data_IF_778918883745
#
_entry.id   IF_778918883745
#
_cell.length_a   1.000
_cell.length_b   1.000
_cell.length_c   1.000
_cell.angle_alpha   90.00
_cell.angle_beta   90.00
_cell.angle_gamma   90.00
#
_symmetry.space_group_name_H-M   'P 1'
#
loop_
_entity.id
_entity.type
_entity.pdbx_description
1 polymer ?
#
# COMPACT_ATOMS: atom_id res chain seq x y z
N UNK A 1 -7.78 29.81 -2.33
CA UNK A 1 -8.39 30.86 -2.02
C UNK A 1 -8.07 30.99 -0.94
N UNK A 2 -7.81 32.10 -0.04
CA UNK A 2 -8.01 31.96 1.84
C UNK A 2 -8.75 31.15 1.93
N UNK A 3 -8.38 30.93 3.20
CA UNK A 3 -9.38 29.66 4.06
C UNK A 3 -9.79 28.64 2.93
N UNK A 4 -9.34 28.54 2.03
CA UNK A 4 -9.55 26.83 1.07
C UNK A 4 -8.84 25.92 2.15
N UNK A 5 -10.06 25.02 2.99
CA UNK A 5 -9.65 24.03 3.63
C UNK A 5 -9.89 22.59 3.19
N UNK A 6 -9.19 22.18 3.24
CA UNK A 6 -9.19 20.45 3.36
C UNK A 6 -9.45 20.04 4.82
N UNK A 7 -10.72 19.07 4.96
CA UNK A 7 -10.86 18.82 6.46
C UNK A 7 -10.12 17.42 6.33
N UNK A 8 -10.07 16.63 7.30
CA UNK A 8 -9.24 15.70 7.80
C UNK A 8 -9.68 14.33 6.88
N UNK A 9 -8.70 13.96 6.31
CA UNK A 9 -8.77 13.14 5.20
C UNK A 9 -7.77 12.05 5.02
N UNK A 10 -7.73 10.70 4.58
CA UNK A 10 -6.56 10.07 4.57
C UNK A 10 -7.20 9.12 2.87
N UNK A 11 -6.23 8.63 2.67
CA UNK A 11 -6.36 8.05 1.08
C UNK A 11 -7.33 6.49 1.69
N UNK A 12 -8.18 6.11 0.99
CA UNK A 12 -8.92 4.70 1.52
C UNK A 12 -7.99 3.73 1.16
N UNK A 13 -7.03 3.67 -0.08
CA UNK A 13 -6.35 2.14 0.30
C UNK A 13 -4.74 2.29 0.68
N UNK A 14 -4.91 3.53 1.67
CA UNK A 14 -3.59 3.98 2.54
C UNK A 14 -2.70 4.08 1.22
N UNK A 15 -2.66 4.56 0.25
CA UNK A 15 -1.85 5.49 -0.29
C UNK A 15 -0.99 5.73 0.27
N UNK A 16 0.38 6.00 0.15
CA UNK A 16 1.14 7.50 -0.18
C UNK A 16 0.56 8.54 -1.19
N UNK A 17 0.69 9.70 -0.83
CA UNK A 17 0.62 11.04 -1.55
C UNK A 17 1.84 12.04 -1.45
N UNK A 18 1.98 12.46 -2.84
CA UNK A 18 2.87 13.87 -3.05
C UNK A 18 1.95 15.20 -3.21
N UNK A 19 2.32 16.15 -2.54
CA UNK A 19 1.58 17.19 -2.86
C UNK A 19 2.81 17.91 -3.25
N UNK A 20 2.69 18.75 -4.63
CA UNK A 20 3.52 20.24 -4.84
C UNK A 20 3.27 21.58 -4.98
N UNK A 21 3.33 22.08 -4.33
CA UNK A 21 2.77 23.81 -4.44
C UNK A 21 3.63 24.28 -5.41
N UNK A 22 2.90 24.57 -7.05
CA UNK A 22 3.34 24.83 -8.25
C UNK A 22 3.78 26.74 -7.61
N UNK A 23 2.38 27.20 -6.94
CA UNK A 23 2.34 29.20 -7.17
C UNK A 23 1.85 29.32 -6.24
N UNK A 24 1.89 30.87 -5.96
CA UNK A 24 1.32 31.30 -4.86
C UNK A 24 1.23 31.30 -3.57
N UNK A 25 0.76 31.52 -2.66
CA UNK A 25 0.23 31.61 -0.93
C UNK A 25 0.81 30.18 -0.28
N UNK A 26 0.98 30.63 0.51
CA UNK A 26 1.60 28.93 1.74
C UNK A 26 0.49 28.62 1.61
N UNK A 27 0.62 27.24 2.25
CA UNK A 27 -0.40 25.98 2.90
C UNK A 27 -0.04 25.95 4.12
N UNK A 28 -0.70 26.03 4.86
CA UNK A 28 -0.53 24.87 6.29
C UNK A 28 -0.97 23.62 5.93
N UNK A 29 -0.76 22.59 6.48
CA UNK A 29 -0.71 21.68 6.95
C UNK A 29 -0.88 21.19 8.24
N UNK A 30 -1.60 20.11 8.36
CA UNK A 30 -2.21 19.53 9.79
C UNK A 30 -1.71 17.84 9.22
N UNK A 31 -0.98 17.10 10.03
CA UNK A 31 -0.86 15.69 10.39
C UNK A 31 -0.94 14.98 11.58
N UNK A 32 -1.81 13.80 11.68
CA UNK A 32 -1.74 12.92 12.48
C UNK A 32 -1.12 11.44 12.10
N UNK A 33 -0.10 11.21 12.84
CA UNK A 33 0.50 9.90 12.32
C UNK A 33 -0.21 8.87 12.37
N UNK A 34 -0.03 7.42 11.80
CA UNK A 34 -1.01 6.19 11.96
C UNK A 34 -1.58 5.67 13.22
N UNK A 35 -0.18 5.45 14.02
CA UNK A 35 0.08 4.97 15.03
C UNK A 35 -1.25 5.73 15.56
N UNK A 36 -1.40 6.61 15.73
CA UNK A 36 -3.18 7.46 16.53
C UNK A 36 -4.00 7.13 15.86
N UNK A 37 -4.69 6.21 15.05
CA UNK A 37 -5.91 5.81 14.59
C UNK A 37 -6.57 5.47 15.65
N UNK A 38 -6.50 4.28 16.83
CA UNK A 38 -7.35 3.96 17.54
C UNK A 38 -7.50 5.02 18.78
N UNK A 39 -6.56 5.82 18.79
CA UNK A 39 -7.12 6.65 20.08
C UNK A 39 -8.06 8.30 19.41
N UNK A 40 -7.54 8.33 17.88
CA UNK A 40 -8.34 9.10 17.33
C UNK A 40 -10.13 9.10 16.69
N UNK A 41 -10.52 7.22 16.88
CA UNK A 41 -11.45 7.07 16.57
C UNK A 41 -12.10 7.03 18.05
N UNK A 42 -11.67 6.82 18.98
CA UNK A 42 -12.19 6.76 20.47
C UNK A 42 -12.74 8.16 20.48
N UNK A 43 -11.90 9.26 20.59
CA UNK A 43 -11.99 10.83 21.01
C UNK A 43 -12.54 11.08 19.70
N UNK A 44 -12.58 11.26 18.66
CA UNK A 44 -13.59 11.55 17.56
C UNK A 44 -15.41 11.05 18.06
N UNK A 45 -15.29 10.00 17.89
CA UNK A 45 -16.20 9.53 18.75
C UNK A 45 -16.98 9.75 19.71
N UNK A 46 -16.21 10.26 20.88
CA UNK A 46 -17.08 11.18 22.14
C UNK A 46 -17.00 12.62 21.90
N UNK A 47 -16.14 13.03 20.79
CA UNK A 47 -16.43 14.58 20.16
C UNK A 47 -17.88 14.52 19.72
N UNK A 48 -18.02 14.05 18.60
CA UNK A 48 -19.06 13.94 17.70
C UNK A 48 -20.04 13.37 18.14
N UNK A 49 -20.29 12.87 19.47
CA UNK A 49 -21.59 12.06 20.10
C UNK A 49 -22.33 10.94 18.80
N UNK A 50 -21.32 9.94 17.99
CA UNK A 50 -21.53 9.33 16.84
C UNK A 50 -22.51 8.42 17.42
N UNK A 51 -23.89 8.97 17.04
CA UNK A 51 -24.96 7.66 17.19
C UNK A 51 -24.94 6.59 16.17
N UNK A 52 -23.25 5.47 16.53
CA UNK A 52 -23.81 4.04 16.30
C UNK A 52 -22.87 4.46 15.05
N UNK A 53 -22.81 5.88 14.29
CA UNK A 53 -21.47 5.57 13.40
C UNK A 53 -20.10 5.58 13.57
N UNK A 54 -18.61 5.01 13.46
CA UNK A 54 -17.43 4.61 13.73
C UNK A 54 -17.08 6.33 13.35
N UNK A 55 -15.99 6.58 14.54
CA UNK A 55 -15.89 7.72 14.60
C UNK A 55 -14.76 8.45 13.41
N UNK A 56 -14.04 7.92 13.01
CA UNK A 56 -13.12 7.72 11.66
C UNK A 56 -13.94 7.78 10.39
N UNK A 57 -15.44 7.74 10.43
CA UNK A 57 -16.00 7.27 9.19
C UNK A 57 -16.59 8.76 9.18
N UNK A 58 -16.91 9.56 10.37
CA UNK A 58 -17.15 10.75 10.66
C UNK A 58 -16.24 11.92 10.22
N UNK A 59 -15.14 11.75 10.53
CA UNK A 59 -13.48 12.60 10.25
C UNK A 59 -13.57 12.66 8.38
N UNK A 60 -13.81 11.23 7.83
CA UNK A 60 -13.82 11.06 6.53
C UNK A 60 -14.96 11.59 5.44
N UNK A 61 -16.06 12.21 6.23
CA UNK A 61 -17.13 12.64 5.94
C UNK A 61 -17.35 14.48 6.09
N UNK A 62 -16.09 15.04 5.82
CA UNK A 62 -15.39 16.25 5.50
C UNK A 62 -15.81 17.14 7.27
N UNK A 63 -15.79 16.28 8.30
CA UNK A 63 -15.78 16.93 9.53
C UNK A 63 -14.32 17.78 9.93
N UNK A 64 -14.23 18.76 9.86
CA UNK A 64 -12.87 19.68 10.48
C UNK A 64 -12.97 19.91 12.47
N UNK A 65 -12.15 19.12 12.48
CA UNK A 65 -11.92 19.07 14.26
C UNK A 65 -10.49 20.11 14.24
N UNK A 66 -10.45 21.03 15.01
CA UNK A 66 -9.93 21.94 15.51
C UNK A 66 -8.42 20.79 15.88
N UNK A 67 -6.94 21.09 15.25
CA UNK A 67 -5.85 20.40 15.62
C UNK A 67 -5.55 20.64 17.13
N UNK A 68 -6.11 22.01 17.48
CA UNK A 68 -6.05 22.09 18.91
C UNK A 68 -6.67 21.21 20.30
N UNK A 69 -8.17 21.14 19.79
CA UNK A 69 -9.03 20.28 20.26
C UNK A 69 -8.13 18.88 20.51
N UNK A 70 -7.77 18.28 19.46
CA UNK A 70 -7.28 16.89 19.71
C UNK A 70 -5.73 16.97 19.80
N UNK A 71 -5.31 17.99 19.86
CA UNK A 71 -3.68 17.97 21.22
C UNK A 71 -4.45 18.01 22.53
N UNK A 72 -5.47 18.60 23.05
CA UNK A 72 -5.96 18.90 24.58
C UNK A 72 -6.66 17.20 24.88
N UNK A 73 -7.13 16.79 23.70
CA UNK A 73 -7.57 15.19 24.06
C UNK A 73 -6.09 14.41 23.88
N UNK A 74 -5.20 14.60 24.02
CA UNK A 74 -4.13 13.81 23.88
C UNK A 74 -3.60 13.25 22.35
N UNK A 75 -3.99 13.88 21.28
CA UNK A 75 -3.90 13.42 19.94
C UNK A 75 -2.55 14.18 19.57
N UNK A 76 -1.31 13.07 19.25
CA UNK A 76 -0.58 14.07 18.26
C UNK A 76 -0.67 14.15 16.89
N UNK A 77 -0.42 15.83 17.60
CA UNK A 77 -0.74 16.58 15.45
C UNK A 77 0.56 17.62 15.42
N UNK A 78 1.12 17.38 14.13
CA UNK A 78 1.93 17.98 13.28
C UNK A 78 1.57 19.05 12.29
N UNK A 79 2.41 19.90 12.54
CA UNK A 79 2.37 21.08 11.12
C UNK A 79 3.46 21.55 10.58
N UNK A 80 3.01 22.15 9.41
CA UNK A 80 3.71 22.37 8.64
C UNK A 80 3.37 23.49 8.06
N UNK A 81 4.27 24.21 7.27
CA UNK A 81 3.93 25.21 6.53
C UNK A 81 4.70 24.96 4.57
N UNK A 82 4.30 24.48 4.29
CA UNK A 82 4.30 24.40 2.46
C UNK A 82 4.30 25.81 1.96
N UNK A 83 5.51 25.78 1.03
CA UNK A 83 6.17 27.13 0.49
C UNK A 83 6.14 27.24 -0.91
N UNK A 84 5.41 27.56 -2.06
CA UNK A 84 5.96 27.49 -3.72
C UNK A 84 7.03 27.06 -3.96
N UNK A 85 7.06 26.14 -4.65
CA UNK A 85 8.10 25.05 -5.01
C UNK A 85 8.33 23.56 -4.24
N UNK A 86 7.65 23.84 -3.40
CA UNK A 86 8.22 22.53 -1.70
C UNK A 86 7.25 21.56 -2.25
N UNK A 87 7.67 20.26 -2.46
CA UNK A 87 6.58 18.60 -1.90
C UNK A 87 6.41 18.63 -0.28
N UNK A 88 5.01 18.15 -0.22
CA UNK A 88 4.58 17.13 1.31
C UNK A 88 4.43 15.92 0.61
N UNK A 89 5.10 15.28 1.62
CA UNK A 89 4.64 13.71 1.37
C UNK A 89 3.95 12.93 2.23
N UNK A 90 2.73 12.58 2.46
CA UNK A 90 2.09 11.59 3.28
C UNK A 90 2.32 10.66 3.08
N UNK A 91 2.54 10.00 4.35
CA UNK A 91 2.89 8.48 4.22
C UNK A 91 1.51 8.19 4.48
N UNK A 92 1.32 6.43 4.20
CA UNK A 92 0.29 5.64 4.27
C UNK A 92 -0.04 5.89 5.76
N UNK A 93 -1.66 5.57 5.83
CA UNK A 93 -2.27 5.55 7.29
C UNK A 93 -2.37 7.02 7.94
N UNK A 94 -1.68 8.00 7.95
CA UNK A 94 -1.82 9.21 8.29
C UNK A 94 -3.13 10.34 7.82
N UNK A 95 -3.92 10.88 8.70
CA UNK A 95 -4.86 11.34 8.28
C UNK A 95 -4.17 13.14 8.59
N UNK A 96 -4.50 13.65 7.44
CA UNK A 96 -4.16 15.04 6.91
C UNK A 96 -5.20 16.60 6.81
N UNK A 97 -4.92 17.34 7.01
CA UNK A 97 -5.62 18.72 6.70
C UNK A 97 -5.20 19.69 6.33
N UNK A 98 -5.25 20.43 5.60
CA UNK A 98 -4.96 21.58 4.57
C UNK A 98 -5.38 22.76 4.64
N UNK A 99 -4.81 24.00 4.63
CA UNK A 99 -6.08 25.20 4.96
C UNK A 99 -4.69 26.64 4.15
N UNK A 100 -5.41 27.12 2.80
CA UNK A 100 -4.49 27.73 2.20
C UNK A 100 -4.56 29.06 2.57
N UNK A 101 -3.50 30.29 2.42
CA UNK A 101 -3.19 30.98 3.00
C UNK A 101 -3.51 32.53 1.88
N UNK A 102 -4.00 31.88 1.34
CA UNK A 102 -4.46 32.91 -0.34
C UNK A 102 -4.59 31.89 -1.38
N UNK A 103 -3.98 32.83 -3.22
CA UNK A 103 -4.29 31.91 -4.18
C UNK A 103 -3.08 31.23 -3.94
N UNK A 104 -3.69 30.10 -4.34
CA UNK A 104 -2.63 28.57 -4.69
C UNK A 104 -2.70 27.68 -5.21
N UNK A 105 -2.04 27.05 -6.00
CA UNK A 105 -2.30 26.08 -7.17
C UNK A 105 -0.86 25.04 -6.77
N UNK A 106 -1.64 23.64 -6.43
CA UNK A 106 -0.98 22.67 -6.23
C UNK A 106 -1.35 21.50 -6.54
N UNK A 107 -0.84 20.62 -7.04
CA UNK A 107 -0.97 19.03 -7.68
C UNK A 107 -0.79 18.12 -6.75
N UNK A 108 -1.49 17.12 -6.73
CA UNK A 108 -1.36 16.10 -6.05
C UNK A 108 -1.67 14.71 -6.28
N UNK A 109 -0.54 13.57 -6.14
CA UNK A 109 -0.83 12.40 -7.16
C UNK A 109 -0.33 11.23 -6.36
N UNK A 110 -1.29 10.56 -5.94
CA UNK A 110 -0.95 8.78 -5.22
C UNK A 110 0.29 7.87 -5.99
N UNK A 111 0.71 7.58 -4.63
CA UNK A 111 1.66 5.90 -5.79
C UNK A 111 1.87 5.13 -4.55
N UNK A 112 2.28 4.13 -5.15
CA UNK A 112 2.49 2.89 -4.74
C UNK A 112 4.03 2.76 -4.30
N UNK A 113 4.63 2.15 -3.52
CA UNK A 113 5.97 1.68 -3.29
C UNK A 113 5.79 0.02 -2.80
N UNK A 114 7.04 -0.47 -2.66
CA UNK A 114 6.82 -2.16 -2.75
C UNK A 114 6.54 -2.23 -1.33
N UNK A 115 6.50 -2.08 -0.73
CA UNK A 115 6.26 -1.70 1.31
C UNK A 115 4.84 -1.57 1.51
N UNK A 116 4.00 -0.50 0.53
CA UNK A 116 2.90 -0.52 0.68
C UNK A 116 1.90 -1.84 0.36
N UNK A 117 2.42 -2.94 -0.60
CA UNK A 117 1.55 -3.93 -0.78
C UNK A 117 1.24 -4.46 0.33
N UNK A 118 2.04 -4.95 1.53
CA UNK A 118 1.33 -5.48 2.58
C UNK A 118 0.65 -4.69 3.13
N UNK A 119 0.04 -2.78 3.51
CA UNK A 119 -0.59 -2.45 4.05
C UNK A 119 -1.73 -2.33 3.10
N UNK A 120 -1.92 -2.37 1.83
CA UNK A 120 -2.94 -2.56 0.89
C UNK A 120 -3.31 -3.83 0.34
N UNK A 121 -2.85 -4.87 0.88
CA UNK A 121 -3.71 -6.13 1.40
C UNK A 121 -4.28 -6.12 2.63
N UNK A 122 -4.13 -5.65 3.59
CA UNK A 122 -4.74 -5.31 5.07
C UNK A 122 -5.59 -5.02 4.49
N UNK A 123 -5.45 -3.55 4.21
CA UNK A 123 -6.43 -2.70 3.69
C UNK A 123 -7.43 -3.11 2.74
N UNK A 124 -7.29 -3.89 1.99
CA UNK A 124 -7.69 -4.66 0.73
C UNK A 124 -9.43 -5.81 1.91
N UNK A 125 -8.89 -6.47 3.08
CA UNK A 125 -9.49 -7.33 3.32
C UNK A 125 -10.70 -6.68 4.59
N UNK A 126 -9.99 -5.08 5.10
CA UNK A 126 -11.21 -4.43 6.14
C UNK A 126 -11.81 -3.79 5.22
N UNK A 127 -12.12 -3.37 3.72
CA UNK A 127 -12.90 -2.82 3.02
C UNK A 127 -13.46 -3.78 2.19
N UNK A 128 -13.27 -4.86 2.38
CA UNK A 128 -14.00 -6.07 2.32
C UNK A 128 -14.99 -6.53 3.11
N UNK A 129 -14.85 -6.40 4.18
CA UNK A 129 -15.39 -6.87 5.51
C UNK A 129 -16.32 -5.49 6.16
N UNK A 130 -16.14 -4.58 5.47
CA UNK A 130 -16.83 -2.80 5.48
C UNK A 130 -17.72 -2.93 4.50
N UNK A 131 -17.75 -3.98 4.01
CA UNK A 131 -18.49 -3.54 2.09
C UNK A 131 -18.07 -2.49 1.30
N UNK A 132 -16.93 -1.86 1.37
CA UNK A 132 -16.66 -0.58 0.95
C UNK A 132 -15.80 -1.07 -0.82
N UNK A 133 -16.57 -0.75 -1.58
CA UNK A 133 -15.92 -0.68 -3.28
C UNK A 133 -14.94 -0.01 -3.56
N UNK A 134 -13.89 -1.04 -3.53
CA UNK A 134 -12.76 -0.68 -3.91
C UNK A 134 -12.27 -0.28 -5.70
N UNK A 135 -11.90 0.80 -6.15
CA UNK A 135 -11.01 1.09 -7.43
C UNK A 135 -10.45 0.01 -8.53
N UNK A 136 -9.74 -0.80 -7.13
CA UNK A 136 -8.74 -2.05 -8.33
C UNK A 136 -8.86 -3.56 -7.43
N UNK A 137 -8.50 -4.44 -7.75
CA UNK A 137 -8.58 -5.60 -7.31
C UNK A 137 -6.72 -5.89 -7.07
N UNK A 138 -6.26 -5.93 -5.36
CA UNK A 138 -5.14 -6.37 -4.82
C UNK A 138 -4.92 -7.99 -5.20
N UNK A 139 -5.72 -8.88 -5.81
CA UNK A 139 -5.37 -9.96 -5.77
C UNK A 139 -4.91 -9.98 -7.76
N UNK A 140 -5.60 -9.00 -8.32
CA UNK A 140 -4.64 -8.50 -9.95
C UNK A 140 -3.56 -8.53 -9.54
N UNK A 141 -3.56 -7.21 -9.07
CA UNK A 141 -2.43 -6.40 -8.77
C UNK A 141 -1.54 -7.10 -8.35
N UNK A 142 -1.03 -7.91 -7.04
CA UNK A 142 -0.33 -8.85 -7.03
C UNK A 142 0.32 -9.97 -7.82
N UNK A 143 -0.56 -10.41 -8.68
CA UNK A 143 -0.42 -11.33 -9.71
C UNK A 143 0.78 -10.65 -11.30
N UNK A 144 -0.05 -9.29 -11.04
CA UNK A 144 0.76 -8.80 -12.40
C UNK A 144 2.02 -8.40 -11.67
N UNK A 145 2.23 -7.65 -10.46
CA UNK A 145 3.48 -7.90 -10.27
C UNK A 145 4.43 -8.99 -10.16
N UNK A 146 3.92 -10.23 -9.82
CA UNK A 146 4.50 -11.18 -9.46
C UNK A 146 4.97 -12.01 -11.12
N UNK A 147 3.86 -12.01 -12.02
CA UNK A 147 4.67 -11.95 -13.37
C UNK A 147 5.66 -11.27 -13.61
N UNK A 148 5.52 -10.12 -13.65
CA UNK A 148 6.22 -8.67 -14.29
C UNK A 148 7.95 -8.85 -13.76
N UNK A 149 7.71 -8.94 -12.62
CA UNK A 149 9.29 -8.82 -11.45
C UNK A 149 9.50 -10.06 -11.86
N UNK A 150 9.12 -11.46 -11.49
CA UNK A 150 9.76 -12.89 -11.87
C UNK A 150 10.16 -13.02 -13.29
N UNK A 151 10.14 -12.13 -14.32
CA UNK A 151 10.79 -12.05 -15.54
C UNK A 151 11.68 -10.97 -15.46
N UNK A 152 11.84 -10.38 -14.91
CA UNK A 152 13.17 -8.77 -14.27
C UNK A 152 13.78 -9.36 -13.40
N UNK A 153 13.78 -10.79 -12.82
CA UNK A 153 14.62 -11.25 -11.65
C UNK A 153 14.62 -10.28 -10.29
N UNK A 154 13.64 -9.14 -10.04
CA UNK A 154 14.27 -8.49 -8.84
C UNK A 154 13.62 -8.64 -7.46
N UNK A 155 14.53 -9.87 -6.69
CA UNK A 155 14.16 -10.73 -5.49
C UNK A 155 13.89 -9.86 -4.57
N UNK A 156 14.45 -8.48 -4.04
CA UNK A 156 13.26 -7.88 -3.13
C UNK A 156 12.08 -7.48 -3.35
N UNK A 157 11.36 -6.87 -4.26
CA UNK A 157 10.18 -6.49 -4.67
C UNK A 157 9.22 -8.19 -4.77
N UNK A 158 10.12 -9.34 -5.31
CA UNK A 158 9.52 -10.85 -4.89
C UNK A 158 9.21 -11.17 -3.70
N UNK A 159 10.48 -10.82 -2.89
CA UNK A 159 10.09 -11.07 -1.31
C UNK A 159 9.50 -10.71 -0.11
N UNK A 160 9.20 -9.68 -0.95
CA UNK A 160 7.87 -8.67 0.09
C UNK A 160 6.62 -9.45 -0.21
N UNK A 161 6.31 -9.42 -1.56
CA UNK A 161 5.19 -10.08 -2.20
C UNK A 161 4.47 -11.44 -1.97
N UNK A 162 5.85 -12.18 -1.69
CA UNK A 162 5.86 -13.74 -1.42
C UNK A 162 5.01 -14.21 -0.30
N UNK A 163 4.89 -13.53 0.48
CA UNK A 163 4.10 -13.86 2.12
C UNK A 163 2.17 -13.67 1.60
N UNK A 164 1.99 -12.61 0.81
CA UNK A 164 0.71 -12.30 0.46
C UNK A 164 0.24 -12.87 -0.96
N UNK A 165 1.35 -13.66 -1.83
CA UNK A 165 0.91 -14.46 -2.59
C UNK A 165 0.71 -16.02 -1.61
N UNK A 166 1.40 -16.81 -0.88
CA UNK A 166 1.05 -17.47 -0.40
C UNK A 166 -0.33 -17.63 0.66
N UNK A 167 -0.44 -16.29 1.59
CA UNK A 167 -1.60 -16.26 2.02
C UNK A 167 -2.83 -16.35 0.90
N UNK A 168 -2.77 -15.42 -0.52
CA UNK A 168 -3.64 -15.19 -1.41
C UNK A 168 -3.89 -16.87 -1.85
N UNK A 169 -3.05 -17.47 -2.56
CA UNK A 169 -3.08 -19.07 -2.67
C UNK A 169 -3.96 -19.84 -1.63
N UNK A 170 -3.65 -20.30 -0.19
CA UNK A 170 -3.90 -20.63 0.79
C UNK A 170 -5.20 -20.63 0.69
N UNK A 171 -5.87 -19.19 0.91
CA UNK A 171 -7.20 -18.52 1.16
C UNK A 171 -8.04 -19.10 -0.15
N UNK A 172 -7.44 -19.05 -1.46
CA UNK A 172 -8.30 -18.83 -2.82
C UNK A 172 -8.38 -20.73 -2.40
N UNK A 173 -7.63 -21.73 -2.28
CA UNK A 173 -8.00 -22.75 -2.62
C UNK A 173 -8.20 -23.82 -1.32
N UNK A 174 -8.14 -22.92 0.01
CA UNK A 174 -9.10 -23.49 0.39
C UNK A 174 -10.86 -22.99 0.72
N UNK A 175 -11.17 -21.91 0.13
CA UNK A 175 -12.17 -21.54 -0.22
C UNK A 175 -12.92 -22.15 -1.21
N UNK A 176 -12.11 -22.69 -2.26
CA UNK A 176 -12.94 -23.49 -3.82
C UNK A 176 -13.19 -25.01 -3.11
N UNK A 177 -12.21 -25.69 -2.33
CA UNK A 177 -12.64 -27.18 -1.52
C UNK A 177 -14.07 -26.69 -0.35
N UNK A 178 -13.85 -25.48 -0.26
CA UNK A 178 -15.24 -25.37 0.76
C UNK A 178 -16.54 -25.87 0.20
N UNK A 179 -15.94 -24.54 -1.18
CA UNK A 179 -17.71 -24.70 -1.85
C UNK A 179 -17.75 -26.09 -2.74
N UNK A 180 -17.14 -26.54 -2.98
CA UNK A 180 -16.81 -27.98 -3.28
C UNK A 180 -17.26 -29.00 -2.66
N UNK A 181 -16.87 -28.57 -1.36
CA UNK A 181 -17.83 -29.78 -0.47
C UNK A 181 -18.81 -29.63 -0.14
N UNK A 182 -19.41 -28.22 0.05
CA UNK A 182 -20.87 -27.97 0.36
C UNK A 182 -21.33 -28.31 -1.21
N UNK A 183 -21.14 -28.86 -1.82
CA UNK A 183 -21.69 -29.53 -3.27
C UNK A 183 -21.87 -28.42 -4.96
N UNK A 184 -20.72 -27.24 -4.86
CA UNK A 184 -21.07 -26.71 -5.13
C UNK A 184 -19.85 -27.22 -6.58
N UNK A 185 -19.91 -28.69 -7.74
CA UNK A 185 -19.46 -29.12 -8.95
C UNK A 185 -19.60 -28.24 -10.00
N UNK A 186 -20.12 -27.55 -10.20
CA UNK A 186 -19.90 -26.41 -11.73
C UNK A 186 -19.34 -25.66 -11.61
N UNK A 187 -18.24 -25.97 -12.88
CA UNK A 187 -17.32 -24.92 -12.65
C UNK A 187 -16.80 -24.76 -14.37
N UNK A 188 -16.27 -23.42 -14.67
CA UNK A 188 -15.95 -22.93 -15.40
C UNK A 188 -14.50 -22.13 -15.63
N UNK A 189 -13.63 -22.30 -16.69
CA UNK A 189 -12.37 -20.93 -16.65
C UNK A 189 -13.01 -20.03 -17.22
N UNK A 190 -12.90 -18.44 -17.50
CA UNK A 190 -13.01 -17.52 -17.63
C UNK A 190 -11.93 -16.79 -18.13
N UNK A 191 -11.56 -15.81 -18.94
CA UNK A 191 -10.58 -14.76 -19.25
C UNK A 191 -9.55 -15.53 -19.98
N UNK A 192 -9.79 -16.89 -20.69
CA UNK A 192 -8.53 -17.03 -21.78
C UNK A 192 -8.21 -15.67 -22.80
N UNK A 193 -6.89 -15.60 -22.76
CA UNK A 193 -6.33 -14.48 -23.73
C UNK A 193 -6.41 -13.16 -22.73
N UNK A 194 -5.40 -12.73 -21.62
CA UNK A 194 -4.73 -11.19 -22.30
C UNK A 194 -3.84 -11.86 -23.12
N UNK A 195 -3.50 -11.37 -23.98
CA UNK A 195 -2.67 -11.00 -25.49
C UNK A 195 -2.56 -12.49 -26.58
N UNK A 196 -2.49 -11.89 -27.76
CA UNK A 196 -2.34 -12.40 -29.21
C UNK A 196 -3.82 -12.68 -29.56
N UNK A 197 -4.60 -11.67 -30.27
CA UNK A 197 -5.12 -11.96 -31.99
C UNK A 197 -4.08 -12.56 -32.55
N UNK A 198 -4.32 -13.84 -32.46
CA UNK A 198 -4.10 -14.10 -34.15
C UNK A 198 -5.17 -15.16 -34.41
N UNK A 199 -5.54 -14.73 -35.21
CA UNK A 199 -6.44 -14.67 -36.44
C UNK A 199 -6.80 -16.40 -36.43
N UNK A 200 -7.80 -17.31 -36.27
CA UNK A 200 -7.58 -18.33 -36.48
C UNK A 200 -9.16 -18.66 -36.45
N UNK A 201 -9.51 -19.04 -37.83
CA UNK A 201 -11.05 -19.03 -38.59
C UNK A 201 -11.92 -20.24 -37.70
N UNK A 202 -12.76 -19.97 -37.04
CA UNK A 202 -14.26 -20.45 -36.10
C UNK A 202 -14.89 -19.81 -35.90
N UNK A 203 -16.30 -19.82 -36.03
CA UNK A 203 -17.10 -19.13 -35.96
C UNK A 203 -17.78 -19.82 -34.53
N UNK A 204 -17.67 -19.80 -33.20
CA UNK A 204 -18.59 -19.83 -32.39
C UNK A 204 -18.53 -18.16 -31.60
N UNK A 205 -19.64 -17.63 -31.78
CA UNK A 205 -20.16 -16.29 -30.93
C UNK A 205 -19.61 -16.43 -29.71
N UNK A 206 -18.29 -15.60 -29.13
CA UNK A 206 -17.79 -15.39 -27.82
C UNK A 206 -19.32 -15.22 -27.10
N UNK A 207 -20.11 -15.87 -25.82
CA UNK A 207 -20.99 -15.69 -25.09
C UNK A 207 -20.82 -14.08 -24.57
N UNK A 208 -21.69 -13.28 -24.22
CA UNK A 208 -21.91 -12.23 -24.02
C UNK A 208 -20.94 -11.72 -22.74
N UNK A 209 -21.00 -12.79 -22.33
CA UNK A 209 -20.50 -12.48 -20.80
C UNK A 209 -18.93 -12.55 -20.89
N UNK A 210 -18.25 -12.43 -22.00
CA UNK A 210 -16.42 -12.44 -22.16
C UNK A 210 -16.15 -11.23 -22.57
N UNK A 211 -16.73 -10.18 -22.84
CA UNK A 211 -16.41 -9.01 -23.17
C UNK A 211 -16.95 -7.99 -21.66
N UNK A 212 -17.26 -8.27 -20.67
CA UNK A 212 -17.67 -7.76 -19.50
C UNK A 212 -16.66 -6.83 -19.22
N UNK A 213 -16.51 -5.67 -18.85
CA UNK A 213 -15.93 -4.74 -18.56
C UNK A 213 -15.30 -4.92 -17.29
N UNK A 214 -14.16 -4.76 -16.70
CA UNK A 214 -13.38 -5.45 -15.38
C UNK A 214 -14.24 -4.50 -14.04
N UNK A 215 -14.99 -3.65 -14.53
CA UNK A 215 -16.48 -2.97 -13.22
C UNK A 215 -17.45 -3.83 -13.01
N UNK A 216 -17.41 -5.09 -13.62
CA UNK A 216 -18.81 -5.89 -13.38
C UNK A 216 -18.66 -7.36 -12.58
N UNK A 217 -17.79 -7.06 -12.20
CA UNK A 217 -17.04 -8.88 -11.36
C UNK A 217 -16.88 -8.44 -9.81
N UNK A 218 -17.78 -7.51 -9.17
CA UNK A 218 -17.95 -6.81 -7.84
C UNK A 218 -18.72 -8.73 -6.87
N UNK A 219 -18.64 -8.60 -5.95
CA UNK A 219 -19.12 -8.99 -5.06
C UNK A 219 -20.41 -8.39 -5.00
N UNK A 220 -21.78 -8.82 -5.34
CA UNK A 220 -23.41 -7.93 -4.71
C UNK A 220 -23.40 -7.87 -3.22
N UNK A 221 -22.68 -8.56 -2.71
CA UNK A 221 -22.89 -8.38 -0.78
C UNK A 221 -21.34 -7.95 -0.05
N UNK A 222 -20.17 -8.45 -0.78
CA UNK A 222 -19.03 -7.34 -0.35
C UNK A 222 -18.73 -6.60 -1.16
N UNK A 223 -19.10 -6.30 -2.16
CA UNK A 223 -18.11 -4.99 -3.10
C UNK A 223 -16.76 -5.63 -3.70
N UNK A 224 -16.38 -6.48 -3.39
CA UNK A 224 -14.87 -6.84 -3.49
C UNK A 224 -15.12 -7.87 -4.88
N UNK A 225 -14.14 -6.81 -5.94
CA UNK A 225 -13.92 -6.95 -7.41
C UNK A 225 -13.20 -8.36 -6.97
N UNK A 226 -13.51 -9.40 -7.55
CA UNK A 226 -13.15 -10.96 -7.64
C UNK A 226 -12.28 -11.16 -8.85
N UNK A 227 -11.34 -11.44 -9.28
CA UNK A 227 -10.31 -11.41 -9.54
C UNK A 227 -9.77 -13.12 -9.95
N UNK A 228 -9.36 -13.69 -9.06
CA UNK A 228 -8.93 -15.24 -9.30
C UNK A 228 -10.08 -15.99 -9.44
N UNK A 229 -11.29 -15.76 -8.38
CA UNK A 229 -12.74 -16.73 -9.07
C UNK A 229 -13.51 -15.89 -8.39
N UNK A 230 -14.89 -16.45 -8.83
CA UNK A 230 -16.35 -15.83 -8.48
C UNK A 230 -17.46 -17.17 -8.11
N UNK A 231 -17.83 -17.02 -7.89
CA UNK A 231 -19.64 -17.68 -7.77
C UNK A 231 -20.32 -16.91 -8.64
N UNK A 232 -21.00 -17.31 -9.99
CA UNK A 232 -21.62 -17.07 -10.65
C UNK A 232 -23.73 -17.34 -10.66
N UNK A 233 -24.47 -16.71 -10.25
CA UNK A 233 -26.05 -17.34 -10.25
C UNK A 233 -26.14 -16.71 -12.18
N UNK A 234 -26.18 -17.51 -12.64
CA UNK A 234 -26.83 -17.54 -14.02
C UNK A 234 -28.07 -17.11 -14.63
N UNK A 235 -29.13 -17.38 -13.12
CA UNK A 235 -30.49 -16.99 -13.45
C UNK A 235 -30.96 -15.60 -13.08
N UNK A 236 -30.12 -14.96 -12.30
CA UNK A 236 -30.19 -13.07 -11.80
C UNK A 236 -28.56 -12.35 -12.36
N UNK A 237 -27.51 -13.18 -12.76
CA UNK A 237 -26.81 -12.22 -13.24
C UNK A 237 -25.77 -11.98 -12.24
N UNK A 238 -25.98 -12.61 -10.59
CA UNK A 238 -25.31 -11.81 -10.02
C UNK A 238 -23.94 -12.91 -9.82
N UNK A 239 -23.00 -12.08 -9.01
CA UNK A 239 -21.60 -12.10 -8.71
C UNK A 239 -21.27 -12.38 -7.39
N UNK A 240 -20.62 -13.10 -6.56
CA UNK A 240 -20.40 -13.69 -5.50
C UNK A 240 -18.97 -13.65 -5.35
N UNK A 241 -17.92 -12.98 -4.32
CA UNK A 241 -17.07 -14.14 -3.99
C UNK A 241 -17.30 -15.09 -3.27
N UNK A 242 -15.98 -15.91 -3.51
CA UNK A 242 -16.15 -17.46 -2.80
C UNK A 242 -16.76 -17.44 -1.76
N UNK A 243 -15.98 -16.49 -0.22
CA UNK A 243 -16.74 -16.75 0.69
C UNK A 243 -17.91 -16.07 1.03
N UNK A 244 -18.75 -15.18 0.07
CA UNK A 244 -19.88 -14.80 -0.04
C UNK A 244 -20.89 -15.99 -0.54
N UNK A 245 -20.62 -16.55 -1.18
CA UNK A 245 -20.90 -18.10 -1.95
C UNK A 245 -21.59 -19.02 -1.25
N UNK A 246 -19.76 -19.70 -0.21
CA UNK A 246 -20.16 -20.38 1.27
C UNK A 246 -21.24 -19.59 1.63
N UNK A 247 -21.39 -18.05 2.33
CA UNK A 247 -22.75 -17.94 2.95
C UNK A 247 -23.81 -17.80 2.59
N UNK A 248 -24.06 -18.25 1.35
CA UNK A 248 -25.53 -18.17 0.72
C UNK A 248 -25.74 -19.56 0.44
N UNK A 249 -24.58 -20.40 0.10
CA UNK A 249 -24.89 -21.77 -0.01
C UNK A 249 -25.55 -22.54 1.28
N UNK A 250 -25.05 -22.11 2.45
CA UNK A 250 -25.35 -22.67 3.66
C UNK A 250 -26.95 -21.81 4.36
N UNK A 251 -27.22 -20.47 3.63
CA UNK A 251 -28.50 -20.64 3.87
C UNK A 251 -29.46 -20.82 3.02
N UNK A 252 -28.70 -21.35 1.63
CA UNK A 252 -30.23 -21.55 1.47
C UNK A 252 -30.28 -23.28 1.41
N UNK A 253 -29.13 -24.07 1.61
CA UNK A 253 -28.82 -25.32 1.41
C UNK A 253 -28.97 -25.94 0.18
N UNK A 254 -28.60 -25.20 -1.02
CA UNK A 254 -28.86 -25.42 -2.72
C UNK A 254 -27.94 -24.89 -2.80
N UNK A 255 -27.62 -25.63 -3.95
CA UNK A 255 -26.13 -24.92 -5.27
C UNK A 255 -26.65 -24.74 -6.62
N UNK A 256 -28.17 -24.83 -6.54
CA UNK A 256 -28.90 -24.72 -7.44
C UNK A 256 -28.72 -23.75 -8.69
N UNK A 257 -28.05 -23.87 -9.97
CA UNK A 257 -27.87 -22.45 -10.40
C UNK A 257 -26.80 -22.18 -10.56
N UNK A 258 -25.76 -22.08 -9.14
CA UNK A 258 -24.65 -21.37 -8.92
C UNK A 258 -23.44 -22.31 -10.21
N UNK A 259 -22.39 -21.18 -10.13
CA UNK A 259 -21.29 -21.91 -10.80
C UNK A 259 -19.80 -21.33 -10.52
N UNK A 260 -19.22 -21.92 -10.52
CA UNK A 260 -17.84 -21.45 -10.23
C UNK A 260 -17.11 -20.99 -11.26
N UNK A 261 -16.78 -19.52 -11.44
CA UNK A 261 -15.90 -19.13 -12.62
C UNK A 261 -14.57 -18.98 -12.21
N UNK A 262 -13.65 -19.19 -12.49
CA UNK A 262 -12.31 -19.58 -12.49
C UNK A 262 -11.22 -18.76 -13.56
N UNK A 263 -10.10 -18.04 -13.17
CA UNK A 263 -9.26 -17.53 -13.87
C UNK A 263 -7.86 -18.77 -14.47
N UNK A 264 -7.45 -18.91 -13.12
CA UNK A 264 -6.15 -19.49 -13.24
C UNK A 264 -6.70 -21.42 -12.35
N UNK A 265 -6.30 -22.24 -12.76
CA UNK A 265 -6.08 -23.37 -12.14
C UNK A 265 -5.59 -23.57 -11.04
N UNK A 266 -6.00 -24.77 -10.10
CA UNK A 266 -5.52 -24.83 -8.36
C UNK A 266 -3.68 -25.18 -8.99
N UNK A 267 -3.46 -26.04 -10.20
CA UNK A 267 -1.83 -26.23 -10.73
C UNK A 267 -1.17 -24.78 -10.96
N UNK A 268 -2.03 -23.90 -11.72
CA UNK A 268 -1.30 -22.82 -11.90
C UNK A 268 -1.56 -21.54 -10.78
N UNK A 269 -2.08 -21.79 -9.75
CA UNK A 269 -1.61 -21.24 -8.96
C UNK A 269 -0.39 -21.70 -7.83
N UNK A 270 -0.55 -22.86 -7.62
CA UNK A 270 0.46 -23.63 -6.87
C UNK A 270 2.23 -23.17 -7.71
N UNK A 271 1.87 -23.32 -8.82
CA UNK A 271 3.00 -23.12 -9.54
C UNK A 271 3.82 -21.68 -9.51
N UNK A 272 2.91 -20.82 -9.86
CA UNK A 272 3.04 -19.52 -9.57
C UNK A 272 3.87 -18.80 -8.35
N UNK A 273 2.91 -19.39 -7.41
CA UNK A 273 3.53 -18.87 -5.88
C UNK A 273 5.20 -19.88 -5.55
N UNK A 274 4.80 -21.28 -5.99
CA UNK A 274 6.50 -21.78 -5.96
C UNK A 274 7.55 -21.69 -6.73
N UNK A 275 6.97 -21.18 -7.77
CA UNK A 275 8.12 -20.25 -8.53
C UNK A 275 8.63 -19.38 -8.06
N UNK A 276 8.43 -18.02 -7.47
CA UNK A 276 8.59 -16.81 -6.65
C UNK A 276 9.17 -17.30 -5.52
N UNK A 277 8.32 -18.38 -4.59
CA UNK A 277 9.09 -18.48 -3.17
C UNK A 277 10.71 -19.30 -3.76
N UNK A 278 10.74 -20.05 -4.59
CA UNK A 278 11.81 -20.42 -4.99
C UNK A 278 13.18 -19.67 -5.82
N UNK A 279 12.77 -18.40 -5.99
CA UNK A 279 13.31 -17.69 -6.40
C UNK A 279 14.04 -16.50 -5.36
N UNK A 280 13.39 -15.87 -4.34
CA UNK A 280 13.39 -15.52 -3.53
C UNK A 280 14.79 -16.61 -2.40
N UNK A 281 13.88 -17.75 -2.47
CA UNK A 281 15.02 -18.52 -1.78
C UNK A 281 16.36 -18.83 -2.27
N UNK A 282 16.59 -19.00 -3.20
CA UNK A 282 17.58 -19.27 -4.30
C UNK A 282 18.74 -18.00 -4.16
N UNK A 283 18.46 -17.07 -3.70
CA UNK A 283 19.43 -15.89 -3.30
C UNK A 283 19.87 -15.95 -1.57
N UNK A 284 19.51 -16.49 -1.25
CA UNK A 284 19.86 -16.52 0.46
C UNK A 284 20.91 -18.02 0.68
N UNK A 285 21.37 -18.20 0.41
CA UNK A 285 22.60 -18.89 -0.23
C UNK A 285 24.05 -18.01 -0.11
N UNK A 286 24.35 -17.14 -0.07
CA UNK A 286 25.30 -16.23 0.37
C UNK A 286 25.03 -15.06 1.05
N UNK A 287 25.67 -15.24 2.33
CA UNK A 287 26.01 -14.15 3.31
C UNK A 287 26.82 -14.76 3.92
N UNK A 288 28.10 -13.99 4.42
CA UNK A 288 29.21 -14.30 4.98
C UNK A 288 29.81 -15.13 5.42
N UNK A 289 31.15 -15.50 5.19
CA UNK A 289 32.03 -16.40 6.14
C UNK A 289 33.56 -14.52 6.44
N UNK A 290 33.20 -14.48 7.24
CA UNK A 290 33.74 -12.57 8.14
C UNK A 290 34.59 -13.79 9.31
N UNK A 291 35.96 -14.57 8.48
CA UNK A 291 36.79 -14.88 9.77
C UNK A 291 38.20 -14.55 9.33
N UNK A 292 38.92 -13.74 9.72
CA UNK A 292 40.24 -12.81 10.42
C UNK A 292 41.24 -13.76 9.81
N UNK A 293 42.46 -13.64 9.03
CA UNK A 293 43.69 -14.34 8.88
C UNK A 293 44.69 -13.71 9.76
N UNK A 294 44.89 -14.11 10.50
CA UNK A 294 46.16 -13.84 11.46
C UNK A 294 47.30 -13.38 10.79
N UNK A 295 48.01 -12.40 11.43
CA UNK A 295 48.97 -11.34 11.41
C UNK A 295 50.66 -11.70 11.59
N UNK A 296 51.53 -11.75 10.74
CA UNK A 296 52.66 -12.60 10.56
C UNK A 296 53.36 -11.34 11.46
N UNK A 297 54.07 -12.08 13.01
CA UNK A 297 54.92 -10.82 13.24
C UNK A 297 56.64 -10.86 12.07
N UNK A 298 56.71 -9.45 11.99
CA UNK A 298 58.20 -9.69 11.41
C UNK A 298 58.89 -7.76 11.73
N UNK A 299 59.80 -7.76 12.34
CA UNK A 299 60.46 -6.87 13.16
C UNK A 299 60.69 -6.03 11.55
N UNK A 300 62.26 -5.11 12.65
CA UNK A 300 61.64 -3.88 11.65
C UNK A 300 62.77 -3.08 10.62
N UNK A 301 62.55 -2.31 10.15
CA UNK A 301 63.56 -1.32 9.25
C UNK A 301 62.94 -0.42 8.26
N UNK A 302 63.66 0.60 8.88
CA UNK A 302 64.35 2.29 8.36
C UNK A 302 62.65 2.99 7.67
N UNK A 303 61.92 3.91 8.26
CA UNK A 303 61.56 5.06 7.55
C UNK A 303 62.25 6.50 7.01
N UNK A 304 62.04 6.55 5.93
CA UNK A 304 62.84 7.55 5.17
C UNK A 304 61.80 8.75 4.92
N UNK A 305 62.01 10.17 5.73
CA UNK A 305 61.86 11.34 5.44
C UNK A 305 61.30 11.94 4.14
N UNK A 306 60.71 12.97 3.95
CA UNK A 306 60.70 14.39 3.42
C UNK A 306 59.33 15.04 4.16
N UNK A 307 59.68 16.48 4.59
CA UNK A 307 58.99 16.99 5.22
C UNK A 307 58.03 17.62 4.48
N UNK A 308 57.14 18.73 4.42
CA UNK A 308 57.43 20.01 5.00
C UNK A 308 55.93 20.46 5.75
N UNK A 309 55.85 21.91 6.29
CA UNK A 309 55.89 22.05 7.46
C UNK A 309 54.23 22.41 8.43
N UNK A 310 54.25 23.03 9.38
CA UNK A 310 52.93 23.55 10.23
C UNK A 310 53.32 25.27 9.78
N UNK A 311 52.24 25.73 10.58
CA UNK A 311 52.23 27.56 10.54
C UNK A 311 52.03 27.73 12.16
N UNK A 312 52.96 28.34 12.84
CA UNK A 312 53.58 28.90 13.95
C UNK A 312 52.32 29.89 14.49
N UNK A 313 51.41 29.54 16.12
CA UNK A 313 51.30 30.38 16.48
C UNK A 313 52.16 31.11 17.24
N UNK A 314 52.10 32.70 17.54
CA UNK A 314 52.90 33.14 17.91
C UNK A 314 52.60 34.33 19.38
N UNK A 315 53.61 34.08 20.46
CA UNK A 315 52.71 34.28 21.79
C UNK A 315 52.93 35.91 22.23
N UNK A 316 52.95 36.05 23.68
CA UNK A 316 52.73 37.54 24.53
C UNK A 316 53.86 38.04 25.60
N UNK A 317 54.18 39.31 25.35
CA UNK A 317 54.55 40.07 26.59
C UNK A 317 55.97 40.76 25.88
N UNK A 318 56.05 42.29 26.69
CA UNK A 318 55.54 42.73 27.89
C UNK A 318 55.62 44.39 27.56
N UNK A 319 55.13 45.05 28.58
CA UNK A 319 55.31 46.42 29.38
C UNK A 319 55.80 47.43 28.81
N UNK A 320 55.05 48.81 28.72
CA UNK A 320 55.22 49.95 29.36
C UNK A 320 56.11 51.25 28.74
N UNK A 321 55.93 52.38 28.33
CA UNK A 321 55.33 53.30 29.17
C UNK A 321 55.00 54.87 28.57
N UNK A 322 54.44 55.35 29.40
CA UNK A 322 54.23 57.09 29.80
C UNK A 322 53.50 57.91 28.52
N UNK A 323 52.95 58.80 29.16
CA UNK A 323 52.78 60.19 29.15
C UNK A 323 52.00 60.87 27.35
N UNK A 324 51.14 61.72 27.15
CA UNK A 324 50.43 62.68 27.82
C UNK A 324 48.95 63.43 27.13
N UNK A 325 48.14 64.17 28.10
CA UNK A 325 47.46 65.16 28.07
C UNK A 325 46.80 65.27 26.36
N UNK A 326 45.46 65.73 26.78
CA UNK A 326 44.75 66.56 27.23
C UNK A 326 43.57 66.44 27.09
#
# INVERSE_FOLDING_TARGET
MVFSTSCWSRDQNHLPYIDYLHTGADCIWYCIPAEEESKLEDVVHTLLQANGTPGLQMLESNVMISPEVLCKEGIKVHRTVQQSGQFVVCFPGSFVSKVCCGYSVSETVHFATTQWTSMGFETAKEMKRRHIAKPFSMEKLLYQIAQAEAKKENGPTLSTISALLDELRDTELRQRRQLFEAGLHSSARYGSHDSSSTLVDGKKKPRKWLQLETSERRCQICQHLCYLSMVVQENENVVFCLECALRHVEKQKSCRGLKLMYRYDEEQIISLVNQICGKVSGKNGSVENCLSKPTPKRGPRKRATVDVPPSRLAPSGSSRSAASSS
#
